data_IF_666266720549
#
_entry.id   IF_666266720549
#
_cell.length_a   1.000
_cell.length_b   1.000
_cell.length_c   1.000
_cell.angle_alpha   90.00
_cell.angle_beta   90.00
_cell.angle_gamma   90.00
#
_symmetry.space_group_name_H-M   'P 1'
#
loop_
_entity.id
_entity.type
_entity.pdbx_description
1 polymer ?
#
# COMPACT_ATOMS: atom_id res chain seq x y z
N UNK A 1 -7.94 9.47 17.61
CA UNK A 1 -6.53 9.26 18.21
C UNK A 1 -5.93 8.86 17.84
N UNK A 2 -4.74 8.43 16.83
CA UNK A 2 -4.04 7.90 16.36
C UNK A 2 -3.76 6.41 17.28
N UNK A 3 -3.48 5.50 16.50
CA UNK A 3 -3.54 3.93 17.27
C UNK A 3 -1.61 4.52 17.66
N UNK A 4 -1.10 4.09 18.39
CA UNK A 4 0.05 4.05 19.02
C UNK A 4 1.31 2.92 18.31
N UNK A 5 2.06 2.95 17.59
CA UNK A 5 2.96 1.93 17.20
C UNK A 5 3.36 0.44 17.49
N UNK A 6 2.96 0.47 19.01
CA UNK A 6 3.21 -0.51 19.77
C UNK A 6 1.66 -1.64 19.06
N UNK A 7 0.61 -0.52 19.33
CA UNK A 7 -0.83 -1.75 18.74
C UNK A 7 -0.07 -2.01 17.22
N UNK A 8 0.16 -1.46 16.39
CA UNK A 8 0.20 -1.71 15.29
C UNK A 8 1.14 -2.78 15.18
N UNK A 9 1.84 -3.58 15.90
CA UNK A 9 3.23 -3.69 15.76
C UNK A 9 2.88 -5.18 16.23
N UNK A 10 1.81 -5.21 17.45
CA UNK A 10 0.81 -6.52 18.05
C UNK A 10 0.31 -6.87 17.21
N UNK A 11 -0.58 -5.94 16.44
CA UNK A 11 -1.79 -6.11 15.08
C UNK A 11 -1.05 -7.31 14.27
N UNK A 12 -0.04 -6.79 13.84
CA UNK A 12 1.03 -7.25 12.42
C UNK A 12 1.84 -8.20 12.95
N UNK A 13 2.18 -8.84 14.10
CA UNK A 13 3.09 -9.83 15.12
C UNK A 13 1.83 -11.04 14.75
N UNK A 14 0.53 -10.74 14.98
CA UNK A 14 -1.06 -11.66 14.93
C UNK A 14 -0.69 -12.29 13.53
N UNK A 15 -1.87 -13.74 13.59
CA UNK A 15 -2.10 -14.46 12.67
C UNK A 15 -2.67 -13.61 11.73
N UNK A 16 -3.62 -13.22 11.61
CA UNK A 16 -4.07 -11.99 11.33
C UNK A 16 -3.81 -10.95 10.10
N UNK A 17 -2.99 -10.51 11.45
CA UNK A 17 -1.88 -9.26 10.58
C UNK A 17 -0.73 -9.78 9.66
N UNK A 18 -0.28 -10.74 9.93
CA UNK A 18 0.30 -11.62 9.17
C UNK A 18 -0.16 -11.77 8.01
N UNK A 19 -1.22 -12.23 7.93
CA UNK A 19 -2.04 -13.12 6.22
C UNK A 19 -2.36 -11.53 5.75
N UNK A 20 -2.59 -10.68 6.45
CA UNK A 20 -2.79 -8.82 6.01
C UNK A 20 -1.62 -8.70 5.24
N UNK A 21 -0.96 -8.54 5.49
CA UNK A 21 0.34 -8.03 5.44
C UNK A 21 0.90 -8.61 4.35
N UNK A 22 1.30 -9.82 4.04
CA UNK A 22 1.47 -10.99 3.10
C UNK A 22 0.47 -10.29 2.01
N UNK A 23 -1.09 -10.61 2.18
CA UNK A 23 -1.76 -10.14 0.74
C UNK A 23 -1.57 -8.45 0.26
N UNK A 24 -1.18 -7.80 0.82
CA UNK A 24 -0.77 -6.64 0.64
C UNK A 24 0.39 -6.18 0.48
N UNK A 25 1.40 -7.33 0.52
CA UNK A 25 2.81 -6.81 -0.10
C UNK A 25 2.75 -7.59 -1.68
N UNK A 26 1.84 -8.90 -1.52
CA UNK A 26 1.89 -9.55 -2.63
C UNK A 26 1.00 -8.53 -4.25
N UNK A 27 0.39 -7.90 -3.34
CA UNK A 27 -0.63 -6.90 -4.12
C UNK A 27 0.70 -5.69 -5.01
N UNK A 28 1.55 -5.45 -3.73
CA UNK A 28 2.73 -4.57 -3.75
C UNK A 28 3.99 -4.50 -5.31
N UNK A 29 4.06 -5.95 -5.17
CA UNK A 29 4.96 -6.75 -5.70
C UNK A 29 4.43 -6.81 -7.18
N UNK A 30 3.36 -7.31 -6.96
CA UNK A 30 2.46 -7.37 -8.45
C UNK A 30 2.57 -6.00 -9.44
N UNK A 31 2.25 -4.56 -8.47
CA UNK A 31 2.52 -2.88 -9.15
C UNK A 31 4.37 -2.71 -9.36
N UNK A 32 4.35 -3.65 -8.66
CA UNK A 32 6.06 -2.69 -8.95
C UNK A 32 7.52 -3.29 -9.31
N UNK A 33 7.42 -5.10 -9.36
CA UNK A 33 8.24 -5.90 -8.91
C UNK A 33 9.14 -6.32 -7.60
N UNK A 34 9.99 -6.27 -7.50
CA UNK A 34 11.21 -6.19 -6.30
C UNK A 34 11.63 -5.08 -6.31
N UNK A 35 11.63 -3.89 -6.97
CA UNK A 35 11.75 -2.83 -6.85
C UNK A 35 13.58 -2.21 -7.04
N UNK A 36 14.52 -3.53 -7.59
CA UNK A 36 15.18 -3.63 -7.21
C UNK A 36 16.36 -1.74 -7.90
N UNK A 37 16.80 -1.50 -6.76
CA UNK A 37 17.97 -0.09 -7.44
C UNK A 37 17.02 1.21 -7.21
N UNK A 38 15.62 0.89 -6.45
CA UNK A 38 14.61 2.12 -6.39
C UNK A 38 14.45 2.54 -4.77
N UNK A 39 14.71 3.43 -5.07
CA UNK A 39 14.47 4.56 -3.77
C UNK A 39 12.87 4.43 -3.03
N UNK A 40 13.05 3.93 -1.91
CA UNK A 40 11.49 3.29 -1.18
C UNK A 40 11.28 4.41 -0.32
N UNK A 41 9.73 4.96 0.04
CA UNK A 41 9.48 5.58 1.50
C UNK A 41 7.86 5.07 1.40
N UNK A 42 8.01 4.66 2.79
CA UNK A 42 6.66 4.20 4.02
C UNK A 42 6.26 5.09 4.60
N UNK A 43 5.14 5.35 4.37
CA UNK A 43 4.49 6.73 5.01
C UNK A 43 3.48 6.16 6.23
N UNK A 44 2.81 6.52 7.53
CA UNK A 44 2.07 6.24 8.33
C UNK A 44 2.70 5.08 8.98
N UNK A 45 1.94 3.74 8.98
CA UNK A 45 2.27 2.45 9.12
C UNK A 45 3.03 1.48 8.19
N UNK A 46 3.85 1.85 7.61
CA UNK A 46 4.14 0.96 6.25
C UNK A 46 5.10 -0.20 6.48
N UNK A 47 5.60 -0.56 7.32
CA UNK A 47 6.66 -1.37 7.67
C UNK A 47 6.36 -2.69 7.50
N UNK A 48 5.38 -3.09 7.60
CA UNK A 48 5.00 -4.18 7.28
C UNK A 48 4.89 -5.25 5.86
N UNK A 49 4.26 -4.26 4.85
CA UNK A 49 4.76 -4.06 3.17
C UNK A 49 6.10 -4.28 3.09
N UNK A 50 6.74 -2.74 3.66
CA UNK A 50 8.41 -2.70 2.86
C UNK A 50 9.17 -3.97 3.38
N UNK A 51 9.07 -4.36 4.66
CA UNK A 51 9.73 -5.61 4.70
C UNK A 51 9.52 -7.07 3.35
N UNK A 52 9.22 -7.02 2.70
CA UNK A 52 7.87 -7.82 1.58
C UNK A 52 9.82 -7.49 0.39
N UNK A 53 10.17 -6.09 0.44
CA UNK A 53 11.30 -5.75 -0.38
C UNK A 53 12.30 -6.06 -0.20
N UNK A 54 12.70 -6.59 1.25
CA UNK A 54 14.09 -7.13 1.70
C UNK A 54 14.79 -5.82 1.34
N UNK A 55 16.16 -6.29 0.96
CA UNK A 55 17.29 -5.50 0.77
C UNK A 55 17.82 -5.01 -1.07
N UNK A 56 16.76 -5.62 -1.77
CA UNK A 56 16.80 -5.09 -3.53
C UNK A 56 16.62 -3.71 -3.42
N UNK A 57 16.06 -2.99 -2.70
CA UNK A 57 16.08 -1.59 -3.12
C UNK A 57 17.33 -0.54 -3.12
N UNK A 58 17.74 0.60 -3.48
CA UNK A 58 18.90 1.39 -3.23
C UNK A 58 18.70 1.76 -1.46
N UNK A 59 17.51 2.27 -1.60
CA UNK A 59 17.67 2.77 0.22
C UNK A 59 15.48 2.05 0.21
N UNK A 60 15.41 2.03 1.68
CA UNK A 60 13.87 1.80 2.24
C UNK A 60 14.25 2.65 3.27
N UNK A 61 12.65 3.64 3.46
CA UNK A 61 13.03 4.57 4.76
C UNK A 61 11.19 4.08 5.17
N UNK A 62 11.00 4.03 6.26
CA UNK A 62 9.88 4.16 7.34
C UNK A 62 9.76 5.19 7.98
N UNK A 63 8.80 6.41 7.24
CA UNK A 63 8.47 7.90 7.92
C UNK A 63 7.02 7.23 8.30
N UNK A 64 7.40 7.34 9.90
CA UNK A 64 6.38 7.04 11.06
C UNK A 64 5.78 8.43 11.50
N UNK A 65 4.46 9.08 11.59
CA UNK A 65 4.08 10.24 12.23
C UNK A 65 4.18 10.09 13.98
N UNK A 66 4.70 10.69 14.55
CA UNK A 66 5.10 11.54 15.88
C UNK A 66 4.24 10.59 16.76
N UNK A 67 2.81 10.77 16.66
CA UNK A 67 1.80 10.36 17.74
C UNK A 67 1.55 8.76 17.61
N UNK A 68 2.35 7.82 16.76
CA UNK A 68 2.94 6.56 16.59
C UNK A 68 3.49 6.15 17.77
N UNK A 69 4.41 7.49 17.84
CA UNK A 69 5.19 6.86 19.00
C UNK A 69 6.65 6.44 17.97
N UNK A 70 8.08 5.95 19.11
CA UNK A 70 9.13 5.64 18.27
C UNK A 70 9.37 4.46 18.00
N UNK A 71 9.56 4.09 16.88
CA UNK A 71 9.60 2.60 16.15
C UNK A 71 10.92 2.95 15.55
N UNK A 72 11.40 1.17 16.40
CA UNK A 72 12.50 0.84 15.35
C UNK A 72 12.67 -0.35 14.18
N UNK A 73 13.04 0.08 13.22
CA UNK A 73 13.04 -0.79 11.87
C UNK A 73 14.20 -0.79 11.37
N UNK A 74 15.03 -1.96 11.37
CA UNK A 74 17.00 -2.52 10.48
C UNK A 74 16.15 -3.58 9.44
N UNK A 75 15.79 -3.49 8.54
CA UNK A 75 15.52 -4.30 7.32
C UNK A 75 16.65 -5.02 6.83
N UNK A 76 18.22 -4.30 7.06
CA UNK A 76 19.23 -4.52 6.29
C UNK A 76 20.26 -4.56 7.25
N UNK A 77 19.86 -5.04 8.74
CA UNK A 77 21.25 -5.24 9.43
C UNK A 77 22.52 -3.71 9.72
N UNK A 78 21.94 -2.74 9.18
CA UNK A 78 22.54 -1.50 8.83
C UNK A 78 22.58 -0.38 9.73
N UNK A 79 20.98 -0.67 10.60
CA UNK A 79 20.76 0.31 11.60
C UNK A 79 19.47 0.78 10.83
N UNK A 80 19.16 1.79 12.13
CA UNK A 80 17.36 2.00 12.15
C UNK A 80 17.19 2.60 10.60
N UNK A 81 16.44 2.63 9.97
CA UNK A 81 15.93 3.16 9.18
C UNK A 81 14.35 3.73 8.96
N UNK A 82 13.75 3.52 9.80
CA UNK A 82 12.50 4.31 10.73
C UNK A 82 12.34 5.94 10.98
N UNK A 83 12.02 6.97 10.91
CA UNK A 83 12.25 8.30 10.66
C UNK A 83 10.95 8.62 11.47
N UNK A 84 10.72 9.11 12.92
CA UNK A 84 9.44 10.21 13.27
C UNK A 84 8.92 11.13 12.56
N UNK A 85 8.06 11.50 11.90
CA UNK A 85 7.43 12.75 11.01
C UNK A 85 6.37 13.59 11.38
N UNK A 86 6.31 14.93 10.90
CA UNK A 86 5.04 15.53 11.23
C UNK A 86 4.35 15.16 9.79
N UNK A 87 3.07 15.39 9.73
CA UNK A 87 2.12 14.80 8.69
C UNK A 87 2.31 15.55 7.67
N UNK A 88 2.56 17.14 7.62
CA UNK A 88 2.29 17.84 6.79
C UNK A 88 4.01 18.44 6.11
N UNK A 89 5.03 17.93 6.86
CA UNK A 89 6.83 18.38 6.27
C UNK A 89 7.37 17.18 6.48
N UNK A 90 7.94 16.48 6.01
CA UNK A 90 8.62 15.39 5.54
C UNK A 90 10.06 15.62 5.52
N UNK A 91 11.17 15.11 6.51
CA UNK A 91 12.68 15.97 6.68
C UNK A 91 13.22 15.65 5.46
N UNK A 92 12.70 15.37 4.39
CA UNK A 92 13.91 14.74 3.14
C UNK A 92 13.51 15.79 1.90
N UNK A 93 14.45 15.75 1.04
CA UNK A 93 15.03 16.79 0.13
C UNK A 93 13.82 16.46 -1.28
N UNK A 94 13.78 17.34 -1.71
CA UNK A 94 12.70 17.13 -3.04
C UNK A 94 13.37 16.16 -4.36
N UNK A 95 12.34 15.46 -4.78
CA UNK A 95 12.77 14.10 -5.71
C UNK A 95 13.48 13.15 -5.11
N UNK A 96 13.67 12.80 -3.94
CA UNK A 96 14.34 11.84 -3.17
C UNK A 96 13.78 10.49 -3.74
N UNK A 97 12.31 10.06 -3.56
CA UNK A 97 11.98 8.99 -3.83
C UNK A 97 11.44 8.07 -4.97
N UNK A 98 11.75 7.18 -5.50
CA UNK A 98 11.08 6.80 -6.54
C UNK A 98 9.73 5.57 -6.54
N UNK A 99 9.19 5.65 -5.41
CA UNK A 99 8.42 4.45 -4.94
C UNK A 99 7.51 4.82 -3.12
N UNK A 100 6.51 5.05 -3.47
CA UNK A 100 5.96 5.85 -1.84
C UNK A 100 4.83 4.99 -1.68
N UNK A 101 4.54 4.42 -0.33
CA UNK A 101 3.70 3.80 0.12
C UNK A 101 2.99 4.48 1.04
N UNK A 102 1.90 4.32 1.20
CA UNK A 102 1.02 5.00 2.10
C UNK A 102 0.17 4.12 2.78
N UNK A 103 0.18 3.56 3.85
CA UNK A 103 -0.71 2.81 4.86
C UNK A 103 -0.84 3.24 6.29
N UNK A 104 -1.83 3.22 6.57
CA UNK A 104 -2.12 3.92 7.86
C UNK A 104 -1.97 5.11 7.92
N UNK A 105 -2.45 5.99 7.12
CA UNK A 105 -1.43 7.37 6.92
C UNK A 105 -2.21 8.28 6.45
N UNK A 106 -3.15 7.80 5.70
CA UNK A 106 -4.35 8.88 5.09
C UNK A 106 -5.74 9.01 5.92
N UNK A 107 -6.14 7.67 6.96
CA UNK A 107 -7.10 7.86 7.47
C UNK A 107 -7.24 8.69 9.05
N UNK A 108 -5.92 9.05 9.46
CA UNK A 108 -5.91 9.64 10.41
C UNK A 108 -5.37 10.87 10.25
N UNK A 109 -4.81 11.47 8.95
CA UNK A 109 -4.70 12.97 8.55
C UNK A 109 -5.76 13.94 8.67
N UNK A 110 -5.53 15.31 8.91
CA UNK A 110 -6.60 16.80 9.62
C UNK A 110 -6.29 16.85 8.03
N UNK A 111 -5.67 17.08 6.94
CA UNK A 111 -5.89 17.59 5.90
C UNK A 111 -4.87 17.12 4.39
N UNK A 112 -5.91 15.80 3.89
CA UNK A 112 -5.30 15.14 2.96
C UNK A 112 -4.68 15.58 2.15
N UNK A 113 -5.15 16.84 1.41
CA UNK A 113 -4.79 17.29 -0.14
C UNK A 113 -3.12 17.91 0.57
N UNK A 114 -2.64 18.99 1.99
CA UNK A 114 -1.43 19.01 2.17
C UNK A 114 -0.51 17.97 2.27
N UNK A 115 -1.19 17.23 2.78
CA UNK A 115 -0.15 15.79 2.80
C UNK A 115 0.19 14.60 1.52
N UNK A 116 -0.42 14.88 1.01
CA UNK A 116 -0.24 14.70 -0.77
C UNK A 116 0.79 15.70 -1.41
N UNK A 117 0.69 17.09 -0.86
CA UNK A 117 1.58 18.15 -1.67
C UNK A 117 3.14 17.48 -1.51
N UNK A 118 3.14 17.26 0.28
CA UNK A 118 4.38 17.32 0.77
C UNK A 118 4.86 15.78 0.29
N UNK A 119 3.93 15.04 -0.27
CA UNK A 119 4.50 13.28 -0.81
C UNK A 119 4.84 13.61 -2.15
N UNK A 120 4.31 14.77 -2.78
CA UNK A 120 4.54 15.28 -4.11
C UNK A 120 6.03 15.60 -4.38
N UNK A 121 6.22 16.38 -3.11
CA UNK A 121 7.56 17.23 -2.93
C UNK A 121 8.74 16.30 -2.74
N UNK A 122 8.44 15.19 -2.32
CA UNK A 122 9.37 14.30 -1.98
C UNK A 122 9.85 13.09 -2.98
N UNK A 123 8.82 13.36 -4.06
CA UNK A 123 8.41 11.90 -5.11
C UNK A 123 9.55 12.59 -6.29
N UNK A 124 10.20 11.61 -6.38
CA UNK A 124 11.68 11.93 -7.98
C UNK A 124 10.04 12.13 -8.75
N UNK A 125 10.78 12.55 -10.27
CA UNK A 125 10.19 12.85 -11.65
C UNK A 125 9.36 11.51 -12.07
N UNK A 126 8.49 11.41 -12.61
CA UNK A 126 7.78 9.80 -13.14
C UNK A 126 7.68 9.07 -11.39
N UNK A 127 8.21 9.24 -10.20
CA UNK A 127 7.68 8.70 -9.41
C UNK A 127 6.46 7.88 -8.42
N UNK A 128 6.36 6.26 -8.71
CA UNK A 128 5.25 6.06 -8.65
C UNK A 128 4.95 6.33 -6.93
N UNK A 129 2.74 6.43 -6.18
CA UNK A 129 2.64 6.62 -5.01
C UNK A 129 1.25 5.13 -5.11
N UNK A 130 1.23 4.21 -4.30
CA UNK A 130 0.19 3.86 -4.21
C UNK A 130 -0.45 4.34 -2.80
N UNK A 131 -1.48 4.55 -2.18
CA UNK A 131 -2.07 4.68 -1.42
C UNK A 131 -2.73 3.54 -1.30
N UNK A 132 -2.55 3.13 0.21
CA UNK A 132 -3.76 1.85 0.34
C UNK A 132 -4.34 1.93 2.07
N UNK A 133 -5.46 2.32 1.23
CA UNK A 133 -6.98 3.34 2.83
C UNK A 133 -7.90 1.78 3.17
N UNK A 134 -8.32 1.92 4.53
CA UNK A 134 -9.33 1.40 4.64
C UNK A 134 -11.05 1.42 3.55
N UNK A 135 -11.20 0.61 2.91
CA UNK A 135 -12.51 0.59 2.24
C UNK A 135 -13.73 0.75 2.79
N UNK A 136 -14.70 1.88 2.71
CA UNK A 136 -15.60 2.64 3.25
C UNK A 136 -16.91 0.89 2.94
N UNK A 137 -16.81 0.60 2.43
CA UNK A 137 -17.89 -0.40 2.02
C UNK A 137 -17.08 -1.91 2.26
N UNK A 138 -15.99 -2.12 3.26
CA UNK A 138 -15.59 -2.85 3.18
C UNK A 138 -15.85 -3.44 4.90
N UNK A 139 -16.06 -4.86 5.00
CA UNK A 139 -15.81 -5.67 6.67
C UNK A 139 -14.78 -5.24 7.36
N UNK A 140 -13.43 -4.62 7.23
CA UNK A 140 -12.64 -4.33 7.74
C UNK A 140 -12.79 -3.06 8.11
N UNK A 141 -13.59 -1.80 7.83
CA UNK A 141 -13.36 -0.85 8.10
C UNK A 141 -14.93 -0.58 9.11
N UNK A 142 -15.43 -1.51 9.28
CA UNK A 142 -16.02 -1.79 11.20
C UNK A 142 -15.60 -3.14 11.88
N UNK A 143 -13.93 -3.27 11.44
CA UNK A 143 -13.41 -4.05 12.47
C UNK A 143 -12.56 -3.62 13.51
N UNK A 144 -13.42 -2.52 14.51
CA UNK A 144 -12.61 -1.86 15.73
C UNK A 144 -11.48 -2.31 16.06
N UNK A 145 -11.71 -3.49 16.36
CA UNK A 145 -10.38 -4.74 16.65
C UNK A 145 -8.69 -4.27 16.15
N UNK A 146 -9.05 -3.98 14.68
CA UNK A 146 -8.09 -3.93 13.73
C UNK A 146 -7.69 -2.61 13.30
N UNK A 147 -6.28 -2.24 12.64
CA UNK A 147 -6.01 -0.63 12.49
C UNK A 147 -6.95 -0.02 11.50
N UNK A 148 -7.44 -1.05 10.44
CA UNK A 148 -8.05 -0.70 9.35
C UNK A 148 -9.53 -0.25 9.86
N UNK A 149 -10.55 -0.63 11.26
CA UNK A 149 -11.40 -0.45 11.53
C UNK A 149 -11.11 1.16 11.97
N UNK A 150 -9.76 1.66 12.25
CA UNK A 150 -9.58 3.08 13.11
C UNK A 150 -9.63 3.93 12.42
N UNK A 151 -9.82 5.43 12.31
CA UNK A 151 -9.91 6.34 10.92
C UNK A 151 -10.72 6.83 10.28
N UNK A 152 -10.70 7.55 9.23
CA UNK A 152 -11.96 7.80 8.51
C UNK A 152 -11.39 6.92 7.63
N UNK A 153 -12.14 5.83 6.73
CA UNK A 153 -12.24 4.81 5.73
C UNK A 153 -12.65 5.86 4.89
N UNK A 154 -12.22 5.49 3.05
CA UNK A 154 -11.89 6.03 1.79
C UNK A 154 -12.66 5.16 1.03
N UNK A 155 -13.59 5.86 -0.11
CA UNK A 155 -14.14 4.41 -1.09
C UNK A 155 -13.08 5.56 -2.32
N UNK A 156 -12.66 4.17 -2.75
CA UNK A 156 -11.74 3.97 -4.33
C UNK A 156 -12.41 5.61 -4.92
N UNK A 157 -13.24 6.14 -5.43
CA UNK A 157 -13.50 7.38 -5.92
C UNK A 157 -13.27 8.75 -5.42
N UNK A 158 -12.90 8.24 -3.55
CA UNK A 158 -12.77 9.53 -3.01
C UNK A 158 -10.86 9.29 -3.31
N UNK A 159 -10.00 8.68 -3.35
CA UNK A 159 -8.96 8.40 -2.81
C UNK A 159 -8.36 8.46 -5.01
N UNK A 160 -9.63 8.39 -5.81
CA UNK A 160 -8.95 8.27 -7.32
C UNK A 160 -8.40 10.12 -7.27
N UNK A 161 -10.38 10.56 -7.37
CA UNK A 161 -10.76 12.02 -6.50
C UNK A 161 -9.30 12.73 -5.97
N UNK A 162 -8.85 12.72 -4.86
CA UNK A 162 -7.87 13.16 -4.15
C UNK A 162 -5.76 13.22 -4.93
N UNK A 163 -5.93 11.76 -5.56
CA UNK A 163 -4.93 12.05 -6.42
C UNK A 163 -4.62 12.92 -7.57
N UNK A 164 -6.51 12.84 -8.46
CA UNK A 164 -6.41 13.54 -9.20
C UNK A 164 -5.89 15.26 -9.01
N UNK A 165 -6.47 15.27 -7.97
CA UNK A 165 -6.58 16.86 -7.37
C UNK A 165 -4.67 17.17 -6.72
N UNK A 166 -4.28 16.23 -6.48
CA UNK A 166 -2.90 16.50 -5.90
C UNK A 166 -1.89 16.25 -7.09
N UNK A 167 -2.30 16.62 -8.40
CA UNK A 167 -1.59 16.36 -10.01
C UNK A 167 -0.76 14.58 -10.05
N UNK A 168 -0.86 14.19 -9.98
CA UNK A 168 -0.98 12.46 -9.73
C UNK A 168 -1.86 12.01 -10.49
N UNK A 169 -1.72 11.32 -11.66
CA UNK A 169 -2.20 10.48 -12.73
C UNK A 169 -2.35 8.94 -12.01
N UNK A 170 -3.77 8.69 -12.20
CA UNK A 170 -3.99 7.58 -11.51
C UNK A 170 -3.86 6.37 -12.94
N UNK A 171 -3.11 5.63 -12.73
CA UNK A 171 -2.59 4.54 -13.21
C UNK A 171 -3.13 2.72 -13.02
N UNK A 172 -3.46 2.62 -11.38
CA UNK A 172 -4.41 1.32 -11.62
C UNK A 172 -4.93 1.61 -10.38
N UNK A 173 -5.82 0.86 -10.07
CA UNK A 173 -6.41 0.46 -8.62
C UNK A 173 -7.09 -1.01 -8.67
N UNK A 174 -7.36 -0.99 -6.84
CA UNK A 174 -7.66 -2.80 -7.05
C UNK A 174 -8.01 -2.95 -5.29
N UNK A 175 -8.45 -3.95 -5.02
CA UNK A 175 -8.98 -3.99 -3.97
C UNK A 175 -8.32 -5.14 -3.24
N UNK A 176 -8.03 -5.70 -2.22
CA UNK A 176 -7.51 -6.54 -0.98
C UNK A 176 -8.08 -7.00 0.31
N UNK A 177 -7.77 -7.72 1.12
CA UNK A 177 -8.49 -8.28 2.09
C UNK A 177 -9.67 -8.31 2.50
N UNK A 178 -10.29 -9.12 1.44
CA UNK A 178 -12.02 -9.83 0.74
C UNK A 178 -11.93 -10.87 2.07
N UNK A 179 -11.19 -11.71 3.06
CA UNK A 179 -11.02 -12.48 4.09
C UNK A 179 -11.67 -11.66 5.34
N UNK A 180 -12.79 -12.41 5.97
CA UNK A 180 -13.56 -11.82 7.24
C UNK A 180 -11.91 -11.15 7.97
N UNK A 181 -12.23 -9.57 8.97
CA UNK A 181 -11.24 -9.78 9.61
C UNK A 181 -11.50 -10.13 10.98
N UNK A 182 -11.20 -11.56 11.07
CA UNK A 182 -11.13 -12.77 12.14
C UNK A 182 -10.12 -13.50 12.60
N UNK A 183 -9.77 -13.75 13.52
CA UNK A 183 -8.41 -14.35 14.15
C UNK A 183 -8.26 -16.20 14.24
N UNK A 184 -9.36 -16.68 13.17
CA UNK A 184 -9.65 -18.21 13.61
C UNK A 184 -8.65 -18.73 12.58
N UNK A 185 -7.86 -19.85 13.24
CA UNK A 185 -6.67 -20.14 12.07
C UNK A 185 -7.17 -20.68 10.63
N UNK A 186 -8.18 -21.19 10.69
CA UNK A 186 -9.29 -21.59 9.01
C UNK A 186 -8.79 -20.07 8.30
N UNK A 187 -9.32 -19.26 9.10
CA UNK A 187 -9.78 -18.07 8.26
C UNK A 187 -8.03 -17.69 7.50
N UNK A 188 -7.49 -17.71 8.47
CA UNK A 188 -5.77 -17.00 8.40
C UNK A 188 -4.90 -17.58 7.68
N UNK A 189 -5.21 -19.30 7.34
CA UNK A 189 -4.48 -20.02 6.56
C UNK A 189 -4.97 -20.25 5.07
N UNK A 190 -6.39 -19.74 4.84
CA UNK A 190 -7.10 -19.98 3.77
C UNK A 190 -7.07 -18.34 3.13
N UNK A 191 -6.15 -17.34 3.81
CA UNK A 191 -6.64 -16.08 3.45
C UNK A 191 -6.12 -15.60 1.72
N UNK A 192 -5.33 -16.09 1.22
CA UNK A 192 -5.02 -15.88 -0.07
C UNK A 192 -6.06 -16.51 -1.21
N UNK A 193 -7.03 -17.70 -0.43
CA UNK A 193 -7.93 -18.29 -0.96
C UNK A 193 -8.79 -17.21 -1.22
N UNK A 194 -9.58 -17.13 -0.01
CA UNK A 194 -10.61 -16.01 0.33
C UNK A 194 -10.46 -14.07 -0.44
N UNK A 195 -9.33 -14.03 -0.70
CA UNK A 195 -8.89 -12.73 -2.02
C UNK A 195 -9.21 -13.14 -2.94
N UNK A 196 -8.61 -14.28 -3.45
CA UNK A 196 -8.78 -14.96 -4.89
C UNK A 196 -10.24 -14.73 -5.28
N UNK A 197 -10.72 -15.44 -4.50
CA UNK A 197 -12.60 -15.72 -4.80
C UNK A 197 -13.28 -14.49 -4.43
N UNK A 198 -13.15 -13.91 -3.12
CA UNK A 198 -13.73 -12.76 -2.70
C UNK A 198 -13.50 -11.17 -3.98
N UNK A 199 -12.72 -11.14 -4.72
CA UNK A 199 -12.15 -10.48 -5.87
C UNK A 199 -13.11 -11.04 -7.31
N UNK A 200 -13.09 -12.02 -7.15
CA UNK A 200 -13.78 -12.61 -8.29
C UNK A 200 -15.37 -12.08 -8.50
N UNK A 201 -15.71 -12.65 -7.09
CA UNK A 201 -17.38 -12.64 -6.48
C UNK A 201 -17.76 -11.23 -5.89
N UNK A 202 -17.14 -10.36 -5.84
CA UNK A 202 -18.03 -9.40 -4.95
C UNK A 202 -16.21 -8.36 -5.26
N UNK A 203 -16.39 -8.00 -6.65
CA UNK A 203 -15.03 -7.27 -6.50
C UNK A 203 -15.20 -5.53 -6.38
N UNK A 204 -14.44 -5.13 -5.50
CA UNK A 204 -14.64 -3.96 -4.75
C UNK A 204 -15.07 -3.70 -3.18
N UNK A 205 -15.58 -4.75 -2.47
CA UNK A 205 -15.82 -5.26 -1.06
C UNK A 205 -14.76 -5.87 -0.36
N UNK A 206 -13.52 -5.46 -0.80
CA UNK A 206 -12.50 -5.92 0.00
C UNK A 206 -12.28 -5.14 1.08
N UNK A 207 -11.22 -5.29 2.18
CA UNK A 207 -10.91 -4.19 3.21
C UNK A 207 -10.46 -2.82 3.04
N UNK A 208 -9.70 -3.17 1.99
CA UNK A 208 -8.33 -2.35 1.70
C UNK A 208 -8.98 -1.96 0.30
N UNK A 209 -8.82 -0.90 -0.23
CA UNK A 209 -8.57 -0.07 -1.51
C UNK A 209 -7.05 0.28 -1.51
N UNK A 210 -6.27 0.08 -2.57
CA UNK A 210 -5.02 0.42 -3.41
C UNK A 210 -5.20 1.22 -4.41
N UNK A 211 -4.83 2.38 -4.62
CA UNK A 211 -4.74 3.27 -5.69
C UNK A 211 -3.55 3.29 -6.33
N UNK A 212 -2.78 3.12 -7.31
CA UNK A 212 -1.87 3.49 -7.98
C UNK A 212 -1.55 4.72 -8.88
N UNK A 213 -0.69 5.37 -8.83
CA UNK A 213 -0.63 6.72 -9.43
C UNK A 213 0.46 7.40 -9.62
N UNK A 214 0.75 7.95 -10.79
CA UNK A 214 2.28 8.81 -11.13
C UNK A 214 2.51 10.00 -10.84
N UNK A 215 3.45 10.54 -10.44
CA UNK A 215 4.21 11.43 -10.10
C UNK A 215 4.01 12.58 -11.91
N UNK A 216 3.58 13.15 -12.12
CA UNK A 216 3.74 13.92 -13.64
C UNK A 216 3.97 15.47 -13.64
N UNK A 217 5.42 15.50 -14.00
CA UNK A 217 5.75 16.78 -14.30
C UNK A 217 4.82 18.09 -15.40
N UNK A 218 4.60 17.27 -16.32
CA UNK A 218 4.18 17.93 -17.70
C UNK A 218 2.47 17.04 -17.71
N UNK A 219 1.68 17.97 -17.15
CA UNK A 219 0.16 17.87 -17.46
C UNK A 219 0.36 18.36 -19.43
N UNK A 220 -0.21 17.19 -19.80
CA UNK A 220 -0.48 17.74 -21.30
C UNK A 220 -1.83 18.47 -21.24
N UNK A 221 -1.87 19.84 -21.36
CA UNK A 221 -2.78 21.00 -21.82
C UNK A 221 -4.22 19.85 -22.94
N UNK A 222 -4.22 18.66 -22.57
CA UNK A 222 -5.55 18.12 -23.50
C UNK A 222 -6.15 17.08 -22.70
N UNK A 223 -7.94 17.21 -22.75
CA UNK A 223 -8.44 16.24 -21.81
C UNK A 223 -8.44 15.31 -22.40
N UNK A 224 -7.58 14.18 -21.71
CA UNK A 224 -7.66 12.97 -22.06
C UNK A 224 -8.41 11.82 -21.20
N UNK A 225 -9.64 11.06 -21.97
CA UNK A 225 -10.52 10.59 -21.18
C UNK A 225 -9.71 10.01 -20.25
N UNK A 226 -10.48 9.38 -19.27
CA UNK A 226 -9.52 8.75 -18.24
C UNK A 226 -9.97 7.74 -19.06
N UNK A 227 -8.45 6.54 -19.25
CA UNK A 227 -8.84 5.34 -20.19
C UNK A 227 -9.46 4.22 -19.29
N UNK A 228 -10.12 3.91 -19.09
CA UNK A 228 -10.72 2.55 -18.04
C UNK A 228 -9.62 1.92 -17.91
N UNK A 229 -9.30 1.81 -16.30
CA UNK A 229 -8.68 0.82 -15.67
C UNK A 229 -9.10 -0.48 -15.89
N UNK A 230 -7.94 -1.16 -16.69
CA UNK A 230 -8.05 -2.55 -16.75
C UNK A 230 -7.44 -3.09 -15.81
N UNK A 231 -8.37 -3.98 -15.21
CA UNK A 231 -7.80 -4.93 -14.20
C UNK A 231 -6.88 -6.15 -15.11
N UNK A 232 -5.44 -5.77 -14.57
CA UNK A 232 -4.59 -7.42 -15.34
C UNK A 232 -5.22 -8.15 -14.74
N UNK A 233 -5.90 -9.43 -15.72
CA UNK A 233 -6.20 -10.29 -15.27
C UNK A 233 -4.72 -11.14 -15.99
N UNK A 234 -4.24 -11.57 -14.93
CA UNK A 234 -3.31 -12.69 -15.23
C UNK A 234 -3.04 -14.14 -15.95
N UNK A 235 -2.91 -13.59 -17.70
CA UNK A 235 -3.23 -15.30 -18.19
C UNK A 235 -1.99 -15.74 -18.00
N UNK A 236 -2.40 -16.94 -17.18
CA UNK A 236 -1.89 -18.02 -16.14
C UNK A 236 -0.84 -18.67 -18.01
N UNK A 237 0.66 -18.44 -17.71
CA UNK A 237 1.51 -18.92 -18.83
C UNK A 237 1.14 -20.82 -18.48
N UNK A 238 1.06 -21.20 -19.95
CA UNK A 238 0.29 -22.83 -20.08
C UNK A 238 1.73 -23.24 -19.61
N UNK A 239 1.74 -24.58 -18.91
CA UNK A 239 3.11 -25.51 -18.03
C UNK A 239 3.47 -25.75 -19.49
N UNK A 240 5.01 -25.99 -20.16
CA UNK A 240 4.97 -26.23 -21.34
C UNK A 240 5.46 -27.90 -20.64
N UNK A 241 5.05 -29.27 -21.01
CA UNK A 241 5.10 -30.79 -20.85
C UNK A 241 6.72 -30.71 -21.24
N UNK A 242 7.55 -31.40 -20.27
CA UNK A 242 8.54 -32.28 -20.91
C UNK A 242 8.00 -33.33 -21.83
N UNK A 243 8.01 -33.20 -22.98
CA UNK A 243 8.21 -35.17 -23.12
C UNK A 243 9.19 -35.43 -23.69
N UNK A 244 9.34 -36.61 -22.63
CA UNK A 244 10.96 -37.63 -22.61
C UNK A 244 10.55 -38.05 -23.83
N UNK A 245 11.25 -38.28 -24.73
CA UNK A 245 11.56 -39.08 -25.98
C UNK A 245 12.76 -40.44 -25.15
N UNK A 246 12.25 -41.63 -25.08
CA UNK A 246 13.03 -42.84 -24.95
C UNK A 246 13.50 -43.29 -26.68
N UNK A 247 14.58 -43.37 -26.69
CA UNK A 247 15.41 -44.01 -27.37
C UNK A 247 16.75 -44.78 -26.92
#
# INVERSE_FOLDING_TARGET
MRQDAVTLQRFYASPLGRAASRILSAKLIDLWGDANNLSLLGLGYAIPVLDAFGDHPSRSVAAVPFDHGPVHWDPTGRGNAAVSVGDLRLPFPDGMFDRVIVLHGLEETGDPRAYLREVWRVMSPEGRIVLAASNRAGLWARATRTPFGQGRPWSRAQLMSLLSVGLFQVTASSSALYMPPVSTGIVTAAAEGWDAIGRLITPGLGGVVLVEAVKRLYASPGGGAVAPVVERARIAKPATGSGRKRH
#
